data_IF_449222126640
#
_entry.id   IF_449222126640
#
_cell.length_a   1.000
_cell.length_b   1.000
_cell.length_c   1.000
_cell.angle_alpha   90.00
_cell.angle_beta   90.00
_cell.angle_gamma   90.00
#
_symmetry.space_group_name_H-M   'P 1'
#
loop_
_entity.id
_entity.type
_entity.pdbx_description
1 polymer ?
#
# COMPACT_ATOMS: atom_id res chain seq x y z
N UNK A 1 -3.64 10.04 1.59
CA UNK A 1 -4.56 9.16 0.46
C UNK A 1 -3.64 8.04 0.92
N UNK A 2 -4.14 6.53 0.71
CA UNK A 2 -3.55 5.42 1.20
C UNK A 2 -3.38 4.57 -0.06
N UNK A 3 -2.58 3.28 -0.25
CA UNK A 3 -2.07 2.44 -0.65
C UNK A 3 -1.38 1.20 -0.18
N UNK A 4 -2.40 0.14 -0.76
CA UNK A 4 -1.65 -1.55 -0.41
C UNK A 4 -1.07 -1.98 -1.83
N UNK A 5 0.46 -2.71 -1.14
CA UNK A 5 1.25 -2.99 -2.51
C UNK A 5 1.93 -4.00 -1.34
N UNK A 6 3.04 -4.95 -2.33
CA UNK A 6 3.89 -5.85 -2.01
C UNK A 6 4.95 -5.75 -2.30
N UNK A 7 6.01 -5.57 -1.57
CA UNK A 7 7.24 -5.19 -1.83
C UNK A 7 7.76 -6.15 -2.80
N UNK A 8 9.00 -6.16 -3.39
CA UNK A 8 9.89 -7.15 -4.30
C UNK A 8 10.26 -7.98 -3.13
N UNK A 9 10.82 -8.01 -1.75
CA UNK A 9 11.06 -8.88 -0.48
C UNK A 9 9.91 -9.84 -0.23
N UNK A 10 8.70 -9.53 -1.18
CA UNK A 10 7.33 -9.56 -0.64
C UNK A 10 6.61 -9.58 0.53
N UNK A 11 7.32 -8.52 1.44
CA UNK A 11 6.30 -7.75 2.24
C UNK A 11 4.72 -6.90 1.89
N UNK A 12 4.02 -6.87 2.13
CA UNK A 12 2.64 -6.60 2.36
C UNK A 12 2.54 -5.12 3.43
N UNK A 13 2.73 -3.91 2.45
CA UNK A 13 2.67 -2.79 3.38
C UNK A 13 1.52 -1.63 2.84
N UNK A 14 1.05 -1.23 4.05
CA UNK A 14 0.06 -0.28 4.01
C UNK A 14 1.01 1.10 4.44
N UNK A 15 0.52 1.64 3.30
CA UNK A 15 1.37 3.42 3.02
C UNK A 15 0.02 4.41 3.17
N UNK A 16 0.43 4.92 3.83
CA UNK A 16 -0.07 6.81 3.87
C UNK A 16 0.65 7.69 3.48
N UNK A 17 0.33 8.11 2.46
CA UNK A 17 1.46 9.29 1.94
C UNK A 17 0.15 10.77 1.72
N UNK A 18 0.80 11.68 1.19
CA UNK A 18 0.45 12.82 -0.26
C UNK A 18 1.07 13.14 -1.12
N UNK A 19 -0.03 13.40 -2.29
CA UNK A 19 0.12 14.32 -3.30
C UNK A 19 0.89 15.40 -3.03
N UNK A 20 2.27 15.74 -3.81
CA UNK A 20 2.61 17.40 -3.92
C UNK A 20 2.35 17.98 -5.36
N UNK A 21 2.43 18.88 -5.91
CA UNK A 21 2.61 19.57 -7.13
C UNK A 21 3.89 18.54 -8.05
N UNK A 22 3.75 18.79 -9.24
CA UNK A 22 4.83 18.03 -10.24
C UNK A 22 4.84 16.79 -9.82
N UNK A 23 3.60 16.26 -9.45
CA UNK A 23 3.46 14.13 -9.66
C UNK A 23 4.59 13.78 -8.17
N UNK A 24 4.83 14.48 -7.00
CA UNK A 24 6.01 14.08 -6.06
C UNK A 24 5.02 13.33 -5.05
N UNK A 25 5.09 12.22 -4.68
CA UNK A 25 4.58 11.38 -3.47
C UNK A 25 5.03 11.81 -2.55
N UNK A 26 4.61 12.41 -0.98
CA UNK A 26 5.39 12.22 0.48
C UNK A 26 4.79 11.02 1.27
N UNK A 27 5.85 10.17 1.39
CA UNK A 27 5.24 8.93 2.57
C UNK A 27 4.76 10.05 3.47
N UNK A 28 4.08 9.52 4.51
CA UNK A 28 4.29 9.60 5.78
C UNK A 28 4.36 8.60 6.58
N UNK A 29 3.72 7.79 6.83
CA UNK A 29 3.87 6.02 7.14
C UNK A 29 3.84 5.28 6.18
N UNK A 30 4.48 4.03 6.73
CA UNK A 30 4.54 2.64 5.73
C UNK A 30 4.86 2.16 7.00
N UNK A 31 3.57 0.56 7.16
CA UNK A 31 3.28 -0.56 8.23
C UNK A 31 3.15 -1.90 7.58
N UNK A 32 3.09 -2.59 7.96
CA UNK A 32 2.94 -3.95 7.76
C UNK A 32 1.38 -4.46 7.77
N UNK A 33 1.06 -4.43 6.34
CA UNK A 33 -0.26 -4.67 6.22
C UNK A 33 -1.14 -6.21 7.35
N UNK A 34 -2.19 -5.37 8.46
CA UNK A 34 -2.83 -6.75 9.10
C UNK A 34 -3.31 -7.50 8.00
N UNK A 35 -3.92 -8.64 8.75
CA UNK A 35 -4.31 -9.96 8.28
C UNK A 35 -5.28 -9.58 7.37
N UNK A 36 -6.57 -8.88 8.31
CA UNK A 36 -7.60 -8.62 7.41
C UNK A 36 -7.21 -7.47 6.12
N UNK A 37 -6.45 -6.43 5.99
CA UNK A 37 -5.72 -6.00 4.98
C UNK A 37 -5.10 -6.78 3.68
N UNK A 38 -4.78 -7.53 4.24
CA UNK A 38 -3.78 -8.88 3.43
C UNK A 38 -4.75 -9.52 2.52
N UNK A 39 -5.75 -9.65 3.05
CA UNK A 39 -6.71 -10.35 2.95
C UNK A 39 -7.55 -9.74 1.94
N UNK A 40 -8.18 -8.58 2.22
CA UNK A 40 -8.71 -7.94 1.02
C UNK A 40 -7.61 -7.61 0.10
N UNK A 41 -6.28 -7.35 0.09
CA UNK A 41 -5.24 -6.83 -1.30
C UNK A 41 -5.21 -8.28 -1.98
N UNK A 42 -5.15 -9.42 -1.43
CA UNK A 42 -5.32 -10.59 -2.03
C UNK A 42 -6.41 -10.55 -3.34
N UNK A 43 -7.37 -10.64 -2.56
CA UNK A 43 -8.66 -10.45 -3.30
C UNK A 43 -8.96 -10.00 -4.50
N UNK A 44 -9.01 -8.21 -3.88
CA UNK A 44 -8.42 -7.02 -4.60
C UNK A 44 -7.56 -7.18 -6.34
N UNK A 45 -6.68 -8.37 -6.08
CA UNK A 45 -5.54 -8.07 -6.94
C UNK A 45 -5.54 -9.15 -7.69
N UNK A 46 -6.55 -10.38 -7.03
CA UNK A 46 -7.35 -11.99 -8.16
C UNK A 46 -8.04 -11.27 -9.05
N UNK A 47 -9.17 -9.93 -8.46
CA UNK A 47 -10.23 -9.58 -9.27
C UNK A 47 -9.55 -8.29 -10.70
N UNK A 48 -8.39 -8.43 -10.58
CA UNK A 48 -7.39 -7.56 -11.86
C UNK A 48 -6.35 -8.11 -12.50
#
# INVERSE_FOLDING_TARGET
MTALGRTDTGRYLFVVFKVRPGNVVRVITARDMTDAERRYYRRRKEER
#
